data_IF_850504363957
#
_entry.id   IF_850504363957
#
_cell.length_a   1.000
_cell.length_b   1.000
_cell.length_c   1.000
_cell.angle_alpha   90.00
_cell.angle_beta   90.00
_cell.angle_gamma   90.00
#
_symmetry.space_group_name_H-M   'P 1'
#
loop_
_entity.id
_entity.type
_entity.pdbx_description
1 polymer ?
#
# COMPACT_ATOMS: atom_id res chain seq x y z
N UNK A 1 23.16 -9.48 -9.29
CA UNK A 1 23.87 -8.95 -7.74
C UNK A 1 22.45 -8.86 -7.40
N UNK A 2 21.99 -8.97 -6.35
CA UNK A 2 20.58 -8.75 -5.56
C UNK A 2 20.93 -8.73 -4.15
N UNK A 3 20.68 -7.84 -3.79
CA UNK A 3 20.48 -7.08 -2.16
C UNK A 3 18.97 -6.84 -1.73
N UNK A 4 18.58 -7.61 -0.29
CA UNK A 4 17.42 -7.22 0.00
C UNK A 4 17.40 -7.04 1.50
N UNK A 5 17.09 -5.52 1.87
CA UNK A 5 16.88 -5.24 3.40
C UNK A 5 15.82 -5.29 3.42
N UNK A 6 15.36 -5.50 5.18
CA UNK A 6 14.00 -5.24 5.82
C UNK A 6 14.18 -5.17 7.22
N UNK A 7 13.52 -4.48 7.47
CA UNK A 7 13.14 -3.84 9.06
C UNK A 7 11.75 -3.53 9.25
N UNK A 8 11.31 -4.52 10.61
CA UNK A 8 9.87 -4.61 10.87
C UNK A 8 9.88 -4.56 11.89
N UNK A 9 8.62 -3.14 12.91
CA UNK A 9 8.84 -3.27 13.84
C UNK A 9 7.51 -3.14 14.55
N UNK A 10 6.85 -3.34 15.97
CA UNK A 10 6.00 -3.54 15.77
C UNK A 10 5.79 -3.52 17.32
N UNK A 11 5.25 -2.13 18.03
CA UNK A 11 4.47 -1.89 19.17
C UNK A 11 3.11 -1.99 19.79
N UNK A 12 3.15 -3.63 20.13
CA UNK A 12 1.83 -3.62 21.08
C UNK A 12 1.55 -2.90 22.22
N UNK A 13 0.32 -2.47 22.72
CA UNK A 13 0.16 -2.00 24.29
C UNK A 13 -1.62 -2.32 24.41
N UNK A 14 -1.47 -2.39 25.83
CA UNK A 14 -3.41 -2.57 26.08
C UNK A 14 -4.09 -1.32 26.32
N UNK A 15 -5.21 -2.07 26.82
CA UNK A 15 -6.24 -0.57 26.69
C UNK A 15 -5.96 1.02 27.74
N UNK A 16 -5.37 0.50 28.63
CA UNK A 16 -4.48 1.34 29.44
C UNK A 16 -3.20 2.25 29.10
N UNK A 17 -2.77 2.08 27.89
CA UNK A 17 -1.78 2.07 26.79
C UNK A 17 -0.37 2.09 27.54
N UNK A 18 0.06 0.53 28.48
CA UNK A 18 1.15 0.21 28.88
C UNK A 18 1.25 -1.20 27.70
N UNK A 19 3.05 -0.88 27.67
CA UNK A 19 3.80 -1.76 26.57
C UNK A 19 3.16 -3.10 27.10
N UNK A 20 3.06 -4.29 25.96
CA UNK A 20 2.91 -5.61 26.09
C UNK A 20 4.22 -6.11 25.61
N UNK A 21 4.79 -6.58 26.53
CA UNK A 21 6.28 -7.07 25.74
C UNK A 21 6.51 -8.53 24.84
N UNK A 22 5.46 -9.20 25.94
CA UNK A 22 5.30 -10.92 25.21
C UNK A 22 3.64 -10.83 24.65
N UNK A 23 3.97 -10.11 23.00
CA UNK A 23 2.35 -10.67 22.47
C UNK A 23 1.60 -11.63 22.71
N UNK A 24 2.15 -12.05 22.32
CA UNK A 24 1.76 -13.97 21.99
C UNK A 24 1.55 -14.62 22.80
N UNK A 25 2.27 -14.50 24.31
CA UNK A 25 1.34 -14.65 25.72
C UNK A 25 0.07 -14.18 26.23
N UNK A 26 0.42 -12.57 25.93
CA UNK A 26 -0.96 -11.76 26.26
C UNK A 26 -1.71 -11.01 24.99
N UNK A 27 -1.89 -11.93 24.06
CA UNK A 27 -2.72 -11.33 22.98
C UNK A 27 -4.14 -11.19 23.32
N UNK A 28 -4.64 -11.09 24.29
CA UNK A 28 -6.40 -10.98 24.81
C UNK A 28 -5.97 -9.61 25.32
N UNK A 29 -4.84 -9.25 25.75
CA UNK A 29 -4.81 -7.99 26.90
C UNK A 29 -4.43 -6.51 25.22
N UNK A 30 -3.93 -7.56 24.08
CA UNK A 30 -4.03 -6.01 23.14
C UNK A 30 -4.90 -5.11 22.68
N UNK A 31 -4.81 -4.08 22.91
CA UNK A 31 -6.08 -2.72 22.08
C UNK A 31 -5.35 -2.32 21.56
N UNK A 32 -3.91 -1.61 21.12
CA UNK A 32 -3.56 -1.06 19.72
C UNK A 32 -2.24 -1.96 19.23
N UNK A 33 -1.84 -1.78 17.91
CA UNK A 33 -0.62 -2.19 17.61
C UNK A 33 -0.57 -0.83 16.41
N UNK A 34 1.22 0.26 16.69
CA UNK A 34 1.98 0.44 15.62
C UNK A 34 2.55 -0.23 15.25
N UNK A 35 2.90 -0.28 14.01
CA UNK A 35 3.99 -0.94 12.66
C UNK A 35 4.60 0.17 12.21
N UNK A 36 5.98 0.18 11.81
CA UNK A 36 6.62 0.49 11.36
C UNK A 36 7.39 -0.35 10.19
N UNK A 37 7.41 0.02 9.25
CA UNK A 37 8.32 -0.76 8.01
C UNK A 37 8.85 -0.30 6.88
N UNK A 38 10.08 -1.15 7.08
CA UNK A 38 10.61 -0.85 5.86
C UNK A 38 11.47 -1.81 5.05
N UNK A 39 11.29 -1.77 3.89
CA UNK A 39 12.08 -2.63 2.88
C UNK A 39 12.62 -2.06 1.66
N UNK A 40 14.00 -2.51 1.33
CA UNK A 40 14.74 -1.92 -0.29
C UNK A 40 15.01 -3.11 -0.90
N UNK A 41 15.31 -3.08 -2.06
CA UNK A 41 16.00 -4.52 -2.72
C UNK A 41 16.20 -3.70 -3.72
N UNK A 42 17.98 -4.36 -4.42
CA UNK A 42 17.80 -4.31 -6.04
C UNK A 42 18.30 -5.36 -6.85
N UNK A 43 18.17 -5.99 -7.80
CA UNK A 43 18.81 -6.96 -8.39
C UNK A 43 19.16 -6.19 -9.87
N UNK A 44 20.47 -6.55 -10.30
CA UNK A 44 21.36 -6.14 -11.44
C UNK A 44 21.59 -7.18 -12.37
N UNK A 45 21.44 -7.82 -13.30
CA UNK A 45 21.66 -9.00 -14.02
C UNK A 45 22.25 -8.08 -15.17
N UNK A 46 22.73 -8.96 -16.03
CA UNK A 46 23.58 -9.10 -17.84
C UNK A 46 22.23 -10.11 -18.34
N UNK A 47 22.06 -9.66 -19.58
CA UNK A 47 21.22 -10.48 -20.77
C UNK A 47 22.06 -11.37 -21.77
N UNK A 48 21.59 -12.33 -22.29
CA UNK A 48 22.43 -13.41 -23.03
C UNK A 48 23.07 -12.22 -23.66
N UNK A 49 22.13 -11.32 -24.49
CA UNK A 49 22.62 -10.22 -25.45
C UNK A 49 24.00 -9.11 -24.84
N UNK A 50 23.86 -9.75 -23.23
CA UNK A 50 25.35 -8.74 -23.08
C UNK A 50 24.67 -7.30 -22.55
N UNK A 51 23.46 -6.65 -23.09
CA UNK A 51 23.05 -5.47 -21.92
C UNK A 51 23.19 -5.54 -20.30
N UNK A 52 22.82 -5.01 -19.91
CA UNK A 52 22.76 -4.73 -18.59
C UNK A 52 21.10 -4.18 -18.10
N UNK A 53 20.29 -5.05 -17.34
CA UNK A 53 19.36 -4.98 -16.92
C UNK A 53 19.33 -4.36 -15.02
N UNK A 54 19.10 -3.57 -14.89
CA UNK A 54 18.85 -3.18 -13.09
C UNK A 54 17.46 -2.72 -12.67
N UNK A 55 17.07 -3.14 -11.33
CA UNK A 55 15.73 -2.38 -10.86
C UNK A 55 16.14 -2.38 -9.25
N UNK A 56 15.48 -1.52 -8.46
CA UNK A 56 15.30 -1.09 -7.59
C UNK A 56 13.93 -0.91 -7.13
N UNK A 57 13.61 -1.12 -5.32
CA UNK A 57 12.82 -0.95 -5.02
C UNK A 57 13.25 -0.32 -3.59
N UNK A 58 12.35 0.69 -3.22
CA UNK A 58 11.95 0.91 -1.68
C UNK A 58 10.51 0.98 -1.32
N UNK A 59 10.11 0.60 0.20
CA UNK A 59 9.05 0.27 -0.09
C UNK A 59 8.94 0.94 2.07
N UNK A 60 8.18 2.32 2.48
CA UNK A 60 8.12 2.66 4.20
C UNK A 60 6.50 2.35 4.62
N UNK A 61 5.88 1.82 5.54
CA UNK A 61 5.02 2.38 5.62
C UNK A 61 5.10 2.03 7.07
N UNK A 62 3.93 3.00 7.93
CA UNK A 62 3.29 3.16 8.88
C UNK A 62 2.38 3.11 9.42
N UNK A 63 1.57 2.31 10.45
CA UNK A 63 0.07 1.90 10.31
C UNK A 63 -0.19 1.97 11.81
N UNK A 64 -1.26 1.99 12.66
CA UNK A 64 -1.58 2.69 13.62
C UNK A 64 -2.83 2.05 13.98
N UNK A 65 -3.14 0.51 14.80
CA UNK A 65 -4.21 0.58 14.69
C UNK A 65 -5.06 0.02 15.76
N UNK A 66 -6.38 0.19 15.97
CA UNK A 66 -6.69 0.53 17.77
C UNK A 66 -8.40 -0.63 17.62
N UNK A 67 -8.69 -0.62 18.80
CA UNK A 67 -9.91 -0.96 18.92
C UNK A 67 -9.76 -2.72 18.90
N UNK A 68 -8.48 -3.28 18.79
CA UNK A 68 -8.23 -4.99 18.81
C UNK A 68 -8.86 -5.70 20.12
N UNK A 69 -9.08 -4.84 21.17
CA UNK A 69 -9.80 -5.25 22.87
C UNK A 69 -11.12 -5.67 22.69
N UNK A 70 -11.37 -7.19 23.16
CA UNK A 70 -12.55 -8.12 22.91
C UNK A 70 -13.99 -6.85 23.38
N UNK A 71 -14.19 -5.47 24.02
CA UNK A 71 -14.81 -4.59 24.39
C UNK A 71 -15.43 -4.00 23.50
N UNK A 72 -14.11 -3.99 22.43
CA UNK A 72 -14.73 -2.72 20.94
C UNK A 72 -15.33 -3.52 19.99
N UNK A 73 -16.34 -2.84 19.38
CA UNK A 73 -17.00 -3.52 18.32
C UNK A 73 -16.11 -2.94 16.86
N UNK A 74 -15.18 -2.35 16.98
CA UNK A 74 -14.98 -1.88 15.80
C UNK A 74 -13.46 -1.49 15.35
N UNK A 75 -12.32 -1.95 14.84
CA UNK A 75 -11.22 -1.27 15.03
C UNK A 75 -11.27 -0.37 13.99
N UNK A 76 -10.19 0.61 14.17
CA UNK A 76 -9.47 1.44 13.52
C UNK A 76 -8.11 1.44 13.06
N UNK A 77 -8.27 2.23 11.55
CA UNK A 77 -6.51 1.63 10.75
C UNK A 77 -6.39 3.56 10.16
N UNK A 78 -5.17 3.67 10.81
CA UNK A 78 -4.53 5.21 10.00
C UNK A 78 -2.94 4.83 10.00
N UNK A 79 -2.88 5.37 8.85
CA UNK A 79 -1.27 5.79 8.29
C UNK A 79 -0.86 5.94 6.62
N UNK A 80 0.44 5.44 6.40
CA UNK A 80 0.68 5.20 5.51
C UNK A 80 1.68 4.65 4.67
N UNK A 81 1.71 4.28 2.91
CA UNK A 81 2.79 3.79 2.68
C UNK A 81 3.38 4.89 1.61
N UNK A 82 4.68 4.62 1.59
CA UNK A 82 4.88 4.91 0.58
C UNK A 82 6.09 4.26 -0.30
N UNK A 83 6.34 3.97 -1.58
CA UNK A 83 6.76 3.31 -2.25
C UNK A 83 7.70 3.76 -3.66
N UNK A 84 9.17 3.49 -3.64
CA UNK A 84 9.72 3.98 -5.18
C UNK A 84 9.98 2.67 -5.82
N UNK A 85 10.22 3.10 -6.67
CA UNK A 85 11.21 2.16 -7.69
C UNK A 85 11.70 2.53 -8.99
N UNK A 86 13.06 2.34 -9.46
CA UNK A 86 13.66 2.15 -10.27
C UNK A 86 14.04 1.24 -11.43
N UNK A 87 14.15 1.43 -12.54
CA UNK A 87 14.60 0.26 -13.71
C UNK A 87 15.17 1.01 -14.90
N UNK A 88 16.65 0.42 -14.75
CA UNK A 88 16.96 0.70 -16.15
C UNK A 88 17.43 -0.38 -17.11
N UNK A 89 17.44 -0.21 -18.11
CA UNK A 89 17.31 -1.34 -19.39
C UNK A 89 17.57 -0.72 -20.48
N UNK A 90 18.29 -1.64 -21.49
CA UNK A 90 18.68 -1.33 -23.07
C UNK A 90 17.09 -2.23 -23.99
N UNK A 91 16.43 -1.33 -24.69
CA UNK A 91 15.06 -1.79 -25.57
C UNK A 91 15.30 -2.52 -26.88
N UNK A 92 14.79 -3.23 -27.50
CA UNK A 92 15.30 -3.75 -28.86
C UNK A 92 15.57 -2.91 -29.97
N UNK A 93 15.58 -1.85 -29.49
CA UNK A 93 15.78 -0.91 -30.73
C UNK A 93 17.44 0.09 -29.99
N UNK A 94 17.93 -0.84 -29.14
CA UNK A 94 19.53 -0.61 -28.50
C UNK A 94 19.26 0.92 -27.98
N UNK A 95 18.52 0.90 -27.32
CA UNK A 95 18.40 2.43 -26.48
C UNK A 95 18.36 2.14 -25.16
N UNK A 96 18.90 3.11 -24.49
CA UNK A 96 18.14 3.22 -22.81
C UNK A 96 17.71 3.58 -22.28
N UNK A 97 17.09 3.20 -21.26
CA UNK A 97 15.34 3.13 -20.88
C UNK A 97 15.74 3.32 -19.23
N UNK A 98 15.15 4.14 -18.62
CA UNK A 98 14.78 4.59 -17.20
C UNK A 98 13.54 4.69 -17.36
N UNK A 99 13.22 4.02 -16.35
CA UNK A 99 11.66 3.78 -15.54
C UNK A 99 11.96 4.27 -13.91
N UNK A 100 11.43 5.78 -13.47
CA UNK A 100 11.03 5.66 -11.87
C UNK A 100 9.71 5.80 -11.91
N UNK A 101 9.33 5.20 -10.70
CA UNK A 101 7.84 5.20 -10.17
C UNK A 101 7.76 5.63 -8.40
N UNK A 102 6.62 6.26 -8.32
CA UNK A 102 6.73 6.95 -7.09
C UNK A 102 4.97 6.62 -6.24
N UNK A 103 4.53 5.85 -5.19
CA UNK A 103 3.04 6.11 -4.83
C UNK A 103 3.53 6.54 -3.52
N UNK A 104 2.44 7.04 -2.89
CA UNK A 104 2.14 7.38 -1.91
C UNK A 104 0.73 6.75 -1.63
N UNK A 105 0.17 6.34 -0.59
CA UNK A 105 -0.66 5.94 0.00
C UNK A 105 -1.41 6.01 1.00
N UNK A 106 -2.06 7.34 1.67
CA UNK A 106 -2.49 7.36 3.14
C UNK A 106 -3.99 7.20 3.36
N UNK A 107 -4.45 7.40 4.90
CA UNK A 107 -6.07 7.22 5.03
C UNK A 107 -6.12 8.42 5.27
N UNK A 108 -7.06 8.95 4.34
CA UNK A 108 -8.14 10.07 4.62
C UNK A 108 -8.89 10.56 6.06
N UNK A 109 -8.39 10.64 7.07
CA UNK A 109 -9.17 10.01 8.59
C UNK A 109 -8.99 8.12 8.37
N UNK A 110 -10.21 8.16 9.45
CA UNK A 110 -9.93 6.62 10.14
C UNK A 110 -10.43 5.45 9.38
N UNK A 111 -10.02 4.93 8.83
CA UNK A 111 -11.00 3.18 7.96
C UNK A 111 -11.36 2.70 9.36
N UNK A 112 -12.60 1.99 9.11
CA UNK A 112 -12.96 1.27 9.71
C UNK A 112 -13.57 0.10 9.89
N UNK A 113 -13.09 -0.88 10.63
CA UNK A 113 -13.39 -2.27 10.33
C UNK A 113 -13.94 -2.89 11.43
N UNK A 114 -15.58 -2.90 10.97
CA UNK A 114 -16.74 -3.53 12.08
C UNK A 114 -16.22 -5.43 12.26
N UNK A 115 -15.85 -5.30 13.73
CA UNK A 115 -15.74 -7.01 13.69
C UNK A 115 -16.35 -7.94 13.30
N UNK A 116 -16.00 -9.00 12.75
CA UNK A 116 -17.05 -9.79 12.15
C UNK A 116 -17.52 -10.80 12.87
N UNK A 117 -18.53 -11.55 12.83
CA UNK A 117 -19.31 -12.63 13.16
C UNK A 117 -18.95 -13.56 12.28
N UNK A 118 -19.35 -14.81 12.56
CA UNK A 118 -18.58 -15.95 11.91
C UNK A 118 -18.62 -16.09 10.86
N UNK A 119 -19.78 -15.19 9.92
CA UNK A 119 -20.62 -15.42 8.59
C UNK A 119 -20.08 -14.12 7.70
N UNK A 120 -19.81 -13.10 8.22
CA UNK A 120 -19.40 -11.98 7.88
C UNK A 120 -17.99 -12.09 6.96
N UNK A 121 -18.20 -11.51 5.81
CA UNK A 121 -16.76 -11.19 5.55
C UNK A 121 -16.26 -9.44 5.28
N UNK A 122 -14.83 -9.24 5.69
CA UNK A 122 -14.54 -8.20 6.01
C UNK A 122 -14.69 -7.12 4.80
N UNK A 123 -14.91 -6.92 3.72
CA UNK A 123 -14.82 -6.14 2.84
C UNK A 123 -16.78 -6.02 2.55
N UNK A 124 -17.48 -6.35 3.50
CA UNK A 124 -18.39 -5.72 3.44
C UNK A 124 -18.65 -5.22 4.96
N UNK A 125 -17.33 -4.93 5.53
CA UNK A 125 -17.66 -4.44 6.94
C UNK A 125 -16.28 -3.14 6.68
N UNK A 126 -15.72 -3.25 6.00
CA UNK A 126 -14.69 -2.09 6.06
C UNK A 126 -14.90 -0.47 5.59
N UNK A 127 -14.86 0.45 6.11
CA UNK A 127 -15.66 1.77 5.64
C UNK A 127 -14.12 2.85 5.98
N UNK A 128 -14.04 3.73 4.78
CA UNK A 128 -13.23 4.87 4.84
C UNK A 128 -12.64 5.41 3.87
N UNK A 129 -11.83 6.15 3.61
CA UNK A 129 -11.12 7.01 2.37
C UNK A 129 -9.84 6.45 2.75
N UNK A 130 -9.04 6.68 1.30
CA UNK A 130 -7.39 6.58 0.93
C UNK A 130 -7.16 7.58 0.21
N UNK A 131 -6.13 8.39 -0.10
CA UNK A 131 -5.72 9.30 -1.03
C UNK A 131 -4.60 8.87 -1.32
N UNK A 132 -4.44 8.74 -2.65
CA UNK A 132 -3.09 8.00 -3.18
C UNK A 132 -2.44 9.13 -4.07
N UNK A 133 -1.37 9.02 -4.16
CA UNK A 133 -0.56 10.12 -5.54
C UNK A 133 0.44 8.84 -5.80
N UNK A 134 0.45 8.93 -7.45
CA UNK A 134 1.18 7.87 -8.36
C UNK A 134 2.03 8.98 -9.30
N UNK A 135 3.35 8.73 -9.27
CA UNK A 135 3.91 9.57 -10.10
C UNK A 135 5.08 8.38 -10.83
N UNK A 136 5.34 8.55 -12.41
CA UNK A 136 5.62 7.72 -13.31
C UNK A 136 6.28 8.28 -14.22
N UNK A 137 7.89 8.47 -13.99
CA UNK A 137 8.65 9.08 -15.30
C UNK A 137 9.37 7.75 -15.84
N UNK A 138 9.83 8.08 -17.57
CA UNK A 138 9.89 7.48 -18.48
C UNK A 138 11.01 7.96 -19.51
N UNK A 139 12.78 7.50 -19.01
CA UNK A 139 13.55 8.30 -19.82
C UNK A 139 13.50 7.30 -21.26
N UNK A 140 13.80 8.07 -22.31
CA UNK A 140 13.98 6.74 -23.44
C UNK A 140 15.13 8.02 -24.18
N UNK A 141 16.37 7.42 -24.39
CA UNK A 141 17.23 8.57 -25.32
C UNK A 141 17.02 9.87 -24.65
N UNK A 142 16.20 11.01 -25.39
CA UNK A 142 16.00 12.45 -24.94
C UNK A 142 14.88 13.05 -24.49
N UNK A 143 13.78 11.70 -24.47
CA UNK A 143 12.58 12.10 -24.42
C UNK A 143 12.01 11.63 -23.15
N UNK A 144 11.54 12.42 -22.23
CA UNK A 144 10.83 11.90 -21.07
C UNK A 144 9.60 11.81 -21.39
N UNK A 145 8.66 11.22 -20.82
CA UNK A 145 7.52 11.30 -20.29
C UNK A 145 7.07 11.24 -18.82
N UNK A 146 6.29 11.98 -18.11
CA UNK A 146 5.91 11.63 -17.34
C UNK A 146 4.55 11.65 -16.92
N UNK A 147 4.11 11.06 -15.63
CA UNK A 147 2.69 10.48 -15.51
C UNK A 147 2.55 10.65 -14.25
N UNK A 148 1.55 11.69 -14.07
CA UNK A 148 1.04 11.47 -12.46
C UNK A 148 -0.37 11.49 -12.17
N UNK A 149 -0.89 11.02 -11.56
CA UNK A 149 -2.12 10.52 -11.00
C UNK A 149 -2.24 10.86 -9.37
N UNK A 150 -3.42 11.46 -9.05
CA UNK A 150 -3.40 11.55 -7.59
C UNK A 150 -5.14 11.26 -7.54
N UNK A 151 -5.67 10.85 -6.35
CA UNK A 151 -7.29 10.38 -6.58
C UNK A 151 -7.17 10.10 -4.64
N UNK A 152 -8.66 9.30 -4.93
CA UNK A 152 -8.88 8.69 -3.59
C UNK A 152 -9.77 7.26 -4.01
N UNK A 153 -10.33 6.33 -2.47
CA UNK A 153 -10.17 5.34 -3.15
C UNK A 153 -11.28 4.98 -1.75
N UNK A 154 -12.48 5.07 -1.93
CA UNK A 154 -13.29 5.07 -0.74
C UNK A 154 -14.65 3.65 -1.02
N UNK A 155 -14.50 3.09 0.81
CA UNK A 155 -14.79 1.63 0.97
C UNK A 155 -16.19 2.14 1.44
N UNK A 156 -17.40 1.59 1.09
CA UNK A 156 -18.65 1.96 2.06
C UNK A 156 -19.12 0.88 2.70
N UNK A 157 -18.40 -0.51 2.89
CA UNK A 157 -19.06 -1.41 3.56
C UNK A 157 -20.09 -2.27 2.56
N UNK A 158 -19.58 -2.30 0.76
CA UNK A 158 -20.75 -2.68 0.42
C UNK A 158 -19.92 -4.34 -0.08
N UNK A 159 -18.81 -4.14 0.06
CA UNK A 159 -17.80 -5.14 -0.74
C UNK A 159 -17.09 -4.81 -1.53
N UNK A 160 -16.79 -3.33 -2.23
CA UNK A 160 -16.32 -2.94 -2.96
C UNK A 160 -15.57 -1.51 -2.34
N UNK A 161 -15.03 -1.03 -3.39
CA UNK A 161 -14.21 0.17 -3.34
C UNK A 161 -14.41 1.44 -4.50
N UNK A 162 -14.68 2.57 -4.14
CA UNK A 162 -14.99 3.77 -5.44
C UNK A 162 -13.74 3.97 -5.71
N UNK A 163 -12.88 4.05 -6.73
CA UNK A 163 -11.84 4.99 -6.86
C UNK A 163 -11.82 6.14 -7.77
N UNK A 164 -11.61 7.00 -7.55
CA UNK A 164 -11.17 8.50 -7.92
C UNK A 164 -10.10 9.01 -8.48
N UNK A 165 -10.03 9.76 -9.61
CA UNK A 165 -8.90 10.34 -9.96
C UNK A 165 -9.56 11.85 -10.12
N UNK A 166 -8.40 12.31 -9.53
CA UNK A 166 -8.81 14.03 -9.68
C UNK A 166 -8.24 14.58 -10.67
N UNK A 167 -9.42 15.84 -11.38
CA UNK A 167 -9.40 15.90 -12.78
C UNK A 167 -9.87 15.01 -14.02
N UNK A 168 -10.38 13.97 -13.13
CA UNK A 168 -10.95 12.76 -14.41
C UNK A 168 -11.98 12.56 -13.94
N UNK A 169 -13.15 12.76 -14.71
CA UNK A 169 -15.14 12.83 -14.52
C UNK A 169 -15.01 11.08 -14.26
N UNK A 170 -14.26 10.30 -14.68
CA UNK A 170 -14.78 8.77 -14.65
C UNK A 170 -14.75 8.17 -12.81
N UNK A 171 -15.46 7.24 -12.52
CA UNK A 171 -14.88 6.71 -11.51
C UNK A 171 -15.26 5.25 -11.46
N UNK A 172 -14.23 4.39 -10.77
CA UNK A 172 -13.99 3.11 -11.09
C UNK A 172 -14.55 2.43 -9.54
N UNK A 173 -15.29 0.95 -9.94
CA UNK A 173 -15.25 0.26 -8.89
C UNK A 173 -14.70 -1.02 -8.65
N UNK A 174 -14.10 -1.36 -7.69
CA UNK A 174 -13.02 -2.26 -7.38
C UNK A 174 -13.63 -3.24 -6.71
N UNK A 175 -14.62 -4.54 -7.20
CA UNK A 175 -14.84 -5.82 -5.95
C UNK A 175 -13.43 -6.10 -4.83
N UNK A 176 -13.87 -5.95 -3.79
CA UNK A 176 -12.67 -6.32 -2.94
C UNK A 176 -12.34 -7.84 -2.69
N UNK A 177 -13.49 -8.60 -2.79
CA UNK A 177 -13.67 -9.81 -2.93
C UNK A 177 -12.69 -10.72 -3.98
N UNK A 178 -13.00 -10.12 -5.65
CA UNK A 178 -12.54 -10.55 -6.88
C UNK A 178 -11.59 -9.90 -7.58
N UNK A 179 -11.42 -8.83 -6.98
CA UNK A 179 -10.68 -7.75 -7.75
C UNK A 179 -11.10 -7.20 -8.99
N UNK A 180 -12.30 -7.54 -9.55
CA UNK A 180 -13.08 -7.01 -10.29
C UNK A 180 -13.01 -5.63 -10.80
N UNK A 181 -12.80 -5.01 -11.87
CA UNK A 181 -13.24 -3.41 -12.27
C UNK A 181 -13.82 -3.13 -13.19
N UNK A 182 -14.74 -2.30 -12.12
CA UNK A 182 -15.78 -1.65 -13.39
C UNK A 182 -16.05 -0.12 -13.44
N UNK A 183 -16.01 0.45 -14.77
CA UNK A 183 -16.44 1.53 -14.93
C UNK A 183 -17.58 2.58 -13.92
N UNK A 184 -17.49 3.16 -13.19
CA UNK A 184 -18.94 3.62 -12.86
C UNK A 184 -19.84 4.82 -13.26
N UNK A 185 -20.12 4.39 -13.95
CA UNK A 185 -20.64 6.04 -14.82
C UNK A 185 -21.43 7.50 -13.52
#
# INVERSE_FOLDING_TARGET
QKSIEAQLQYVFKDSEGQFIEHPRAERERIASINFEGFRKGSVAHRTPSGNERSSSFERRATWHVEGLEAASDTITFEGEQQMEGARHFVNDKGQEVEQEFRAHLVTDGPVYILKPSATDSLEHLTYGTLAYEVRMVKRTGDKEVVHEVEGTIEMNGDGSALVRFYGIPQTYRIFLGTGEVQQDS
#
